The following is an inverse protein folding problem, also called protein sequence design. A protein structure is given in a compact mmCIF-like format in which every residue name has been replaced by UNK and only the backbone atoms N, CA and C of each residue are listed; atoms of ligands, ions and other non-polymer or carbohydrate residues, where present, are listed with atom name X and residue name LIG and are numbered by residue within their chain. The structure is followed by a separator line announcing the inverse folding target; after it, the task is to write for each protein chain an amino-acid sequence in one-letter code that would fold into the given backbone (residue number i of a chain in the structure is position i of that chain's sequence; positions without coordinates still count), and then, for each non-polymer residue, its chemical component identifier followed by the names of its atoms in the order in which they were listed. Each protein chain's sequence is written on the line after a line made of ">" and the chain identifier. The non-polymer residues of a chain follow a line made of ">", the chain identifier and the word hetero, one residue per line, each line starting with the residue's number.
data_IF_962686918284
#
_entry.id   IF_962686918284
#
_cell.length_a   1.000
_cell.length_b   1.000
_cell.length_c   1.000
_cell.angle_alpha   90.00
_cell.angle_beta   90.00
_cell.angle_gamma   90.00
#
_symmetry.space_group_name_H-M   'P 1'
#
loop_
_entity.id
_entity.type
_entity.pdbx_description
1 polymer ?
#
# COMPACT_ATOMS: atom_id res chain seq x y z
N UNK A 1 8.69 36.71 13.97
CA UNK A 1 9.43 35.60 14.07
C UNK A 1 8.69 34.60 13.82
N UNK A 2 8.68 34.52 12.61
CA UNK A 2 7.26 33.24 12.48
C UNK A 2 8.54 31.99 12.26
N UNK A 3 7.36 31.23 12.82
CA UNK A 3 7.62 29.77 12.77
C UNK A 3 6.83 29.03 11.54
N UNK A 4 8.18 28.14 10.78
CA UNK A 4 7.49 27.65 9.84
C UNK A 4 6.77 26.65 9.92
N UNK A 5 5.32 26.35 9.27
CA UNK A 5 4.67 24.84 9.09
C UNK A 5 6.00 23.53 8.74
N UNK A 6 6.01 23.02 9.92
CA UNK A 6 6.42 21.47 9.71
C UNK A 6 6.35 21.01 8.63
N UNK A 7 7.50 20.28 7.95
CA UNK A 7 8.13 19.31 6.99
C UNK A 7 7.26 17.87 7.22
N UNK A 8 5.91 17.87 6.66
CA UNK A 8 5.54 16.24 6.17
C UNK A 8 5.56 15.79 5.22
N UNK A 9 5.33 14.77 4.59
CA UNK A 9 5.79 14.05 3.11
C UNK A 9 4.63 14.44 2.45
N UNK A 10 4.93 15.28 1.63
CA UNK A 10 3.75 15.96 0.58
C UNK A 10 3.70 15.05 -0.56
N UNK A 11 2.93 14.52 -0.64
CA UNK A 11 2.34 13.68 -1.50
C UNK A 11 1.18 14.40 -2.19
N UNK A 12 1.25 15.67 -2.44
CA UNK A 12 -0.41 16.29 -3.08
C UNK A 12 -0.17 16.40 -4.14
N UNK A 13 -0.39 15.28 -4.65
CA UNK A 13 -0.82 15.02 -6.67
C UNK A 13 -2.51 15.71 -7.00
N UNK A 14 -2.91 16.58 -7.19
CA UNK A 14 -4.00 17.18 -7.39
C UNK A 14 -5.47 17.05 -6.41
N UNK A 15 -5.68 17.86 -5.63
CA UNK A 15 -6.89 18.07 -4.71
C UNK A 15 -8.27 17.68 -5.41
N UNK A 16 -8.37 17.56 -6.51
CA UNK A 16 -9.39 17.03 -7.82
C UNK A 16 -9.38 16.00 -8.37
N UNK A 17 -8.28 14.85 -8.22
CA UNK A 17 -8.29 13.74 -9.05
C UNK A 17 -7.67 12.59 -7.85
N UNK A 18 -8.78 11.26 -8.29
CA UNK A 18 -8.22 10.41 -7.65
C UNK A 18 -7.31 9.38 -8.64
N UNK A 19 -6.28 9.18 -8.50
CA UNK A 19 -5.48 8.18 -9.44
C UNK A 19 -6.20 6.50 -8.71
N UNK A 20 -6.18 5.76 -9.77
CA UNK A 20 -5.96 4.29 -9.27
C UNK A 20 -4.64 3.75 -9.85
N UNK A 21 -3.61 3.16 -9.06
CA UNK A 21 -2.52 2.60 -9.90
C UNK A 21 -2.65 1.14 -9.40
N UNK A 22 -2.06 -0.14 -10.76
CA UNK A 22 -2.09 -1.07 -10.73
C UNK A 22 -0.49 -1.59 -11.04
N UNK A 23 0.47 -1.74 -9.84
CA UNK A 23 1.89 -2.15 -10.24
C UNK A 23 2.29 -3.54 -10.01
N UNK A 24 3.27 -4.02 -10.72
CA UNK A 24 4.11 -4.97 -10.22
C UNK A 24 5.49 -4.86 -10.11
N UNK A 25 5.38 -3.51 -9.87
CA UNK A 25 6.77 -2.49 -8.93
C UNK A 25 7.12 -2.54 -7.77
N UNK A 26 7.92 -3.51 -6.89
CA UNK A 26 8.35 -3.58 -5.79
C UNK A 26 8.82 -2.19 -5.06
N UNK A 27 9.93 -1.80 -6.01
CA UNK A 27 10.23 -0.29 -5.75
C UNK A 27 8.82 0.79 -5.30
N UNK A 28 8.18 0.22 -6.38
CA UNK A 28 6.61 1.57 -6.32
C UNK A 28 5.86 1.05 -4.89
N UNK A 29 5.44 -0.08 -4.35
CA UNK A 29 5.00 -0.52 -3.43
C UNK A 29 5.68 0.23 -2.32
N UNK A 30 6.80 0.45 -2.31
CA UNK A 30 7.47 0.78 -0.62
C UNK A 30 6.96 2.06 -0.77
N UNK A 31 6.58 3.20 -1.72
CA UNK A 31 6.74 4.63 -1.57
C UNK A 31 5.15 4.66 -0.96
N UNK A 32 4.25 4.00 -1.15
CA UNK A 32 2.59 3.62 -0.30
C UNK A 32 3.39 3.31 1.27
N UNK A 33 2.00 3.99 2.21
CA UNK A 33 1.60 3.62 3.25
C UNK A 33 0.44 2.34 2.96
N UNK A 34 0.18 1.56 3.85
CA UNK A 34 -0.01 0.12 3.88
C UNK A 34 -1.72 0.65 3.83
N UNK A 35 -2.34 1.87 4.69
CA UNK A 35 -3.73 2.45 3.93
C UNK A 35 -3.96 2.34 2.88
N UNK A 36 -3.04 2.98 2.04
CA UNK A 36 -2.82 2.98 0.48
C UNK A 36 -2.85 2.14 -0.82
N UNK A 37 -2.55 0.96 -0.13
CA UNK A 37 -2.26 -0.44 -0.72
C UNK A 37 -3.83 -0.96 -0.83
N UNK A 38 -4.10 -1.53 -1.86
CA UNK A 38 -4.93 -2.54 -2.02
C UNK A 38 -5.30 -3.69 -2.84
N UNK A 39 -4.93 -5.52 -2.16
CA UNK A 39 -4.50 -6.52 -2.74
C UNK A 39 -5.77 -6.99 -3.81
N UNK A 40 -5.24 -7.30 -4.92
CA UNK A 40 -6.31 -7.96 -5.27
C UNK A 40 -6.50 -9.47 -5.78
N UNK A 41 -7.66 -10.45 -5.28
CA UNK A 41 -7.25 -11.77 -5.76
C UNK A 41 -8.81 -11.79 -6.39
N UNK A 42 -8.22 -13.10 -7.30
CA UNK A 42 -9.18 -13.98 -7.93
C UNK A 42 -10.16 -15.14 -6.91
N UNK A 43 -11.21 -14.86 -6.79
CA UNK A 43 -12.37 -15.53 -6.42
C UNK A 43 -12.61 -16.68 -7.15
N UNK A 44 -12.22 -17.96 -7.70
CA UNK A 44 -12.76 -18.89 -8.90
C UNK A 44 -14.20 -19.46 -8.86
N UNK A 45 -14.47 -19.57 -6.95
CA UNK A 45 -15.72 -20.46 -7.22
C UNK A 45 -17.47 -19.37 -6.86
N UNK A 46 -16.71 -17.67 -6.89
CA UNK A 46 -17.43 -16.68 -6.59
C UNK A 46 -17.38 -15.89 -8.25
N UNK A 47 -16.14 -16.58 -8.97
CA UNK A 47 -16.30 -15.82 -9.96
C UNK A 47 -16.07 -14.33 -9.93
N UNK A 48 -15.53 -13.80 -9.16
CA UNK A 48 -15.56 -12.28 -8.44
C UNK A 48 -13.82 -11.84 -7.73
N UNK A 49 -13.33 -11.08 -8.24
CA UNK A 49 -12.62 -10.30 -7.44
C UNK A 49 -12.31 -10.28 -6.59
N UNK A 50 -11.72 -10.32 -5.45
CA UNK A 50 -11.54 -9.93 -4.30
C UNK A 50 -10.48 -8.73 -3.55
N UNK A 51 -11.29 -8.01 -2.71
CA UNK A 51 -10.05 -6.66 -2.70
C UNK A 51 -10.26 -6.17 -1.05
N UNK A 52 -8.64 -6.56 -0.73
CA UNK A 52 -8.61 -6.22 0.81
C UNK A 52 -7.61 -5.01 0.90
N UNK A 53 -7.99 -4.25 1.40
CA UNK A 53 -7.12 -2.85 2.10
C UNK A 53 -6.00 -3.28 2.98
N UNK A 54 -5.14 -2.93 3.28
CA UNK A 54 -4.12 -3.65 3.98
C UNK A 54 -3.99 -2.72 5.38
N UNK A 55 -4.11 -3.55 7.02
CA UNK A 55 -4.43 -2.57 7.93
C UNK A 55 -2.94 -2.74 8.30
N UNK A 56 -2.25 -1.11 8.78
CA UNK A 56 -1.20 -0.94 9.24
C UNK A 56 -1.07 -1.63 10.64
N UNK A 57 -2.18 -1.50 11.72
CA UNK A 57 -2.37 -2.26 12.85
C UNK A 57 -1.83 -3.70 13.10
N UNK A 58 -2.89 -4.91 11.86
CA UNK A 58 -2.38 -5.78 11.98
C UNK A 58 -0.71 -6.21 11.68
N UNK A 59 -0.38 -5.42 10.48
CA UNK A 59 1.24 -5.18 9.89
C UNK A 59 2.02 -4.92 11.06
N UNK A 60 1.54 -4.41 11.79
CA UNK A 60 3.03 -3.53 12.65
C UNK A 60 4.17 -3.94 13.34
N UNK A 61 3.90 -5.42 13.39
CA UNK A 61 5.04 -6.71 14.41
C UNK A 61 5.98 -6.59 12.47
N UNK A 62 5.27 -6.76 11.52
CA UNK A 62 6.04 -6.82 10.74
C UNK A 62 6.81 -5.72 9.97
N UNK A 63 6.61 -4.47 10.08
CA UNK A 63 6.93 -3.67 9.69
C UNK A 63 8.15 -3.15 10.60
N UNK A 64 8.24 -3.40 11.61
CA UNK A 64 8.93 -3.40 12.42
C UNK A 64 10.52 -3.89 11.68
N UNK A 65 10.54 -4.75 11.38
CA UNK A 65 11.49 -5.72 10.39
C UNK A 65 11.52 -5.43 8.74
N UNK A 66 10.27 -5.59 8.33
CA UNK A 66 10.29 -5.45 6.78
C UNK A 66 9.63 -4.54 6.06
N UNK A 67 10.13 -4.47 4.92
CA UNK A 67 9.69 -3.67 3.92
C UNK A 67 8.19 -4.15 3.14
N UNK A 68 7.53 -3.18 3.06
CA UNK A 68 6.04 -3.56 2.01
C UNK A 68 6.62 -4.50 1.08
N UNK A 69 7.50 -4.10 0.40
CA UNK A 69 7.89 -5.35 -0.83
C UNK A 69 8.03 -6.76 -0.46
N UNK A 70 9.11 -6.76 1.11
CA UNK A 70 9.53 -7.68 1.96
C UNK A 70 8.31 -9.04 1.90
N UNK A 71 7.50 -8.25 2.50
CA UNK A 71 6.10 -8.69 2.73
C UNK A 71 5.35 -9.44 1.55
N UNK A 72 5.38 -8.74 0.33
CA UNK A 72 4.51 -9.13 -0.61
C UNK A 72 5.24 -10.56 -1.51
N UNK A 73 6.56 -10.33 -1.51
CA UNK A 73 7.58 -10.92 -1.65
C UNK A 73 7.68 -12.34 -1.80
N UNK A 74 7.47 -12.75 0.06
CA UNK A 74 7.26 -13.22 1.16
C UNK A 74 5.64 -13.91 0.85
N UNK A 75 5.06 -13.16 0.46
CA UNK A 75 3.76 -13.97 0.20
C UNK A 75 2.54 -13.59 1.07
N UNK A 76 3.06 -12.50 2.47
CA UNK A 76 2.21 -12.42 3.53
C UNK A 76 0.75 -11.47 3.01
N UNK A 77 1.49 -10.74 2.17
CA UNK A 77 0.50 -9.63 2.15
C UNK A 77 -1.00 -10.18 1.16
N UNK A 78 -0.64 -11.16 0.07
CA UNK A 78 -1.12 -12.15 -0.86
C UNK A 78 -1.11 -11.42 -2.49
N UNK A 79 -1.91 -11.62 -3.35
CA UNK A 79 -1.91 -10.99 -4.37
C UNK A 79 -0.32 -10.71 -5.09
N UNK A 80 0.47 -11.81 -4.96
CA UNK A 80 2.18 -12.14 -5.37
C UNK A 80 2.42 -11.57 -6.46
N UNK A 81 3.78 -10.69 -7.43
CA UNK A 81 3.33 -10.62 -8.63
C UNK A 81 4.29 -11.63 -9.39
#
# INVERSE_FOLDING_TARGET
>A
MTSTPGDGPNLAASQKTQVLLATQSTRLVDEFAPENLLIVERDEEKKCSLFRQLDREQLKDWLDRYSLSELWEKNVLGGQP
#
